data_IF_966504075485
#
_entry.id   IF_966504075485
#
_cell.length_a   1.000
_cell.length_b   1.000
_cell.length_c   1.000
_cell.angle_alpha   90.00
_cell.angle_beta   90.00
_cell.angle_gamma   90.00
#
_symmetry.space_group_name_H-M   'P 1'
#
loop_
_entity.id
_entity.type
_entity.pdbx_description
1 polymer ?
#
# COMPACT_ATOMS: atom_id res chain seq x y z
N UNK A 1 -36.86 -7.84 -34.27
CA UNK A 1 -35.88 -7.46 -33.05
C UNK A 1 -36.49 -6.16 -32.83
N UNK A 2 -37.07 -4.93 -32.09
CA UNK A 2 -37.00 -3.66 -32.08
C UNK A 2 -35.88 -3.63 -31.76
N UNK A 3 -34.57 -2.44 -32.38
CA UNK A 3 -33.21 -1.64 -31.45
C UNK A 3 -33.98 -0.70 -30.47
N UNK A 4 -34.18 -0.89 -29.25
CA UNK A 4 -34.20 0.19 -28.17
C UNK A 4 -33.33 0.70 -28.58
N UNK A 5 -33.77 1.82 -29.59
CA UNK A 5 -32.39 3.24 -29.25
C UNK A 5 -32.96 3.56 -27.86
N UNK A 6 -31.82 3.72 -27.33
CA UNK A 6 -31.69 4.10 -25.90
C UNK A 6 -31.46 5.82 -26.36
N UNK A 7 -32.84 6.31 -25.98
CA UNK A 7 -32.88 7.48 -26.06
C UNK A 7 -31.50 8.14 -24.88
N UNK A 8 -30.57 8.89 -25.42
CA UNK A 8 -29.67 9.67 -24.31
C UNK A 8 -30.05 10.85 -23.57
N UNK A 9 -31.36 11.27 -23.74
CA UNK A 9 -32.01 12.24 -23.13
C UNK A 9 -32.85 12.09 -22.56
N UNK A 10 -33.61 10.60 -22.39
CA UNK A 10 -34.21 10.36 -21.25
C UNK A 10 -32.92 9.54 -20.42
N UNK A 11 -31.91 8.92 -20.74
CA UNK A 11 -31.03 8.97 -19.47
C UNK A 11 -30.42 10.11 -19.04
N UNK A 12 -30.40 11.11 -19.22
CA UNK A 12 -30.23 12.70 -19.40
C UNK A 12 -30.87 12.80 -18.23
N UNK A 13 -32.34 12.61 -18.49
CA UNK A 13 -33.35 13.47 -17.57
C UNK A 13 -33.87 12.16 -16.24
N UNK A 14 -33.52 11.15 -16.64
CA UNK A 14 -33.34 10.23 -15.35
C UNK A 14 -32.09 10.21 -14.56
N UNK A 15 -31.15 10.74 -14.78
CA UNK A 15 -29.63 11.28 -14.08
C UNK A 15 -29.84 12.50 -13.62
N UNK A 16 -30.64 13.57 -14.09
CA UNK A 16 -30.34 15.22 -13.91
C UNK A 16 -31.95 14.89 -12.52
N UNK A 17 -32.87 14.23 -12.75
CA UNK A 17 -34.08 14.17 -11.99
C UNK A 17 -33.33 13.26 -10.38
N UNK A 18 -32.78 12.38 -10.94
CA UNK A 18 -32.64 11.95 -9.42
C UNK A 18 -31.10 12.66 -8.51
N UNK A 19 -30.43 13.44 -9.51
CA UNK A 19 -29.95 14.34 -8.79
C UNK A 19 -29.96 15.61 -8.10
N UNK A 20 -31.69 15.78 -8.34
CA UNK A 20 -32.65 16.50 -7.37
C UNK A 20 -33.19 16.23 -6.36
N UNK A 21 -32.80 14.98 -5.86
CA UNK A 21 -33.90 14.09 -5.03
C UNK A 21 -33.53 13.77 -3.72
N UNK A 22 -32.24 14.42 -3.63
CA UNK A 22 -31.89 14.41 -2.09
C UNK A 22 -30.46 15.34 -1.96
N UNK A 23 -30.36 16.48 -1.27
CA UNK A 23 -29.14 17.30 -0.78
C UNK A 23 -28.41 16.61 0.02
N UNK A 24 -28.69 15.61 0.67
CA UNK A 24 -28.16 14.37 1.80
C UNK A 24 -27.47 13.46 0.66
N UNK A 25 -27.67 12.85 -0.19
CA UNK A 25 -26.97 12.08 -0.73
C UNK A 25 -25.78 12.64 -1.75
N UNK A 26 -25.92 14.21 -2.02
CA UNK A 26 -24.64 14.75 -2.77
C UNK A 26 -24.01 15.20 -1.88
N UNK A 27 -24.46 15.53 -0.35
CA UNK A 27 -23.03 15.69 0.53
C UNK A 27 -22.56 14.11 1.08
N UNK A 28 -23.37 12.98 1.02
CA UNK A 28 -22.36 11.75 1.11
C UNK A 28 -21.50 11.66 0.14
N UNK A 29 -22.21 11.80 -1.36
CA UNK A 29 -21.65 11.54 -2.33
C UNK A 29 -19.69 12.06 -2.24
N UNK A 30 -19.98 13.91 -1.90
CA UNK A 30 -18.62 14.70 -1.55
C UNK A 30 -17.67 14.20 -0.74
N UNK A 31 -18.36 13.34 0.61
CA UNK A 31 -17.53 13.36 1.40
C UNK A 31 -17.19 11.84 1.29
N UNK A 32 -17.59 11.34 0.23
CA UNK A 32 -17.08 10.04 -0.03
C UNK A 32 -15.67 9.99 -1.26
N UNK A 33 -16.05 11.23 -2.16
CA UNK A 33 -14.90 11.45 -3.12
C UNK A 33 -14.07 11.93 -2.33
N UNK A 34 -14.08 12.89 -1.72
CA UNK A 34 -12.91 13.48 -0.89
C UNK A 34 -12.26 12.30 -0.26
N UNK A 35 -12.77 11.25 0.82
CA UNK A 35 -12.12 10.25 0.88
C UNK A 35 -11.55 9.31 0.16
N UNK A 36 -11.66 9.52 -0.90
CA UNK A 36 -11.24 8.45 -1.85
C UNK A 36 -9.89 9.41 -2.19
N UNK A 37 -9.75 10.78 -2.41
CA UNK A 37 -9.02 11.29 -2.73
C UNK A 37 -7.67 11.31 -1.27
N UNK A 38 -7.94 10.74 -0.22
CA UNK A 38 -7.34 10.95 0.69
C UNK A 38 -6.64 9.85 0.76
N UNK A 39 -7.11 8.45 0.63
CA UNK A 39 -6.94 7.24 0.59
C UNK A 39 -5.94 6.84 -0.82
N UNK A 40 -6.28 8.01 -2.10
CA UNK A 40 -5.05 7.56 -3.01
C UNK A 40 -3.77 8.38 -2.91
N UNK A 41 -3.93 9.70 -1.94
CA UNK A 41 -2.48 10.32 -1.08
C UNK A 41 -1.87 9.07 -0.57
N UNK A 42 -2.35 8.96 0.38
CA UNK A 42 -2.10 7.65 1.66
C UNK A 42 -1.35 6.36 1.08
N UNK A 43 -2.42 6.16 -0.13
CA UNK A 43 -1.83 5.11 -1.13
C UNK A 43 -0.57 5.44 -1.82
N UNK A 44 -0.54 6.46 -2.08
CA UNK A 44 0.86 6.68 -2.77
C UNK A 44 2.07 7.32 -2.18
N UNK A 45 2.15 7.96 -0.85
CA UNK A 45 2.79 8.30 -0.02
C UNK A 45 3.49 6.41 1.01
N UNK A 46 2.19 5.74 1.39
CA UNK A 46 2.71 4.21 1.95
C UNK A 46 3.22 3.57 0.12
N UNK A 47 3.40 4.05 -1.17
CA UNK A 47 4.32 3.37 -1.94
C UNK A 47 5.22 3.91 -1.87
N UNK A 48 5.42 5.23 -1.91
CA UNK A 48 6.90 5.57 -1.99
C UNK A 48 8.03 5.30 -0.61
N UNK A 49 7.24 5.36 0.56
CA UNK A 49 8.12 4.80 1.70
C UNK A 49 8.70 2.92 1.22
N UNK A 50 7.28 2.25 1.05
CA UNK A 50 7.42 0.81 0.70
C UNK A 50 8.53 0.57 -0.04
N UNK A 51 8.76 1.48 -1.48
CA UNK A 51 9.83 1.17 -2.48
C UNK A 51 11.08 1.18 -2.00
N UNK A 52 11.79 2.18 -0.97
CA UNK A 52 12.69 2.00 -0.27
C UNK A 52 13.13 1.18 0.62
N UNK A 53 12.21 0.59 0.92
CA UNK A 53 13.06 -0.91 2.04
C UNK A 53 12.75 -2.11 1.69
N UNK A 54 12.11 -2.01 0.26
CA UNK A 54 12.24 -3.11 -0.60
C UNK A 54 13.50 -2.92 -1.20
N UNK A 55 13.98 -2.02 -1.47
CA UNK A 55 15.15 -1.84 -2.05
C UNK A 55 16.16 -2.15 -1.30
N UNK A 56 16.35 -1.90 0.17
CA UNK A 56 17.29 -2.70 1.50
C UNK A 56 17.22 -3.91 1.46
N UNK A 57 15.78 -4.24 1.22
CA UNK A 57 15.61 -6.07 1.42
C UNK A 57 16.06 -6.63 0.55
N UNK A 58 15.82 -6.09 -0.86
CA UNK A 58 16.77 -6.54 -2.09
C UNK A 58 18.27 -6.51 -2.26
N UNK A 59 18.98 -5.72 -1.51
CA UNK A 59 20.14 -5.66 -1.18
C UNK A 59 21.02 -6.48 -0.53
N UNK A 60 19.86 -7.07 1.00
CA UNK A 60 20.39 -7.82 1.92
C UNK A 60 20.20 -8.95 1.24
N UNK A 61 19.03 -9.72 0.12
CA UNK A 61 18.78 -10.54 -0.61
C UNK A 61 20.00 -10.85 -1.39
N UNK A 62 20.48 -10.27 -2.29
CA UNK A 62 21.34 -10.29 -3.27
C UNK A 62 22.57 -10.62 -2.65
N UNK A 63 23.13 -9.76 -1.34
CA UNK A 63 24.63 -10.12 -0.48
C UNK A 63 23.90 -11.63 -0.47
N UNK A 64 23.28 -12.32 0.55
CA UNK A 64 23.10 -13.75 0.49
C UNK A 64 23.38 -14.32 -0.56
N UNK A 65 22.73 -13.73 -1.57
CA UNK A 65 22.64 -14.88 -3.12
C UNK A 65 24.49 -15.04 -3.53
N UNK A 66 25.01 -13.57 -2.75
CA UNK A 66 26.33 -13.57 -3.61
C UNK A 66 27.42 -14.38 -2.72
N UNK A 67 27.41 -14.50 -1.53
CA UNK A 67 27.37 -15.94 -0.20
C UNK A 67 27.49 -16.91 -0.92
N UNK A 68 26.11 -17.38 -0.87
CA UNK A 68 25.42 -18.98 -1.52
C UNK A 68 26.28 -19.39 -2.78
N UNK A 69 26.71 -18.26 -3.90
CA UNK A 69 27.21 -18.66 -5.03
C UNK A 69 28.98 -18.62 -4.94
N UNK A 70 29.22 -18.13 -4.14
CA UNK A 70 30.89 -18.59 -3.88
C UNK A 70 31.09 -19.57 -2.79
N UNK A 71 30.28 -19.65 -2.13
CA UNK A 71 30.34 -21.45 -1.02
C UNK A 71 30.33 -22.69 -2.80
N UNK A 72 29.46 -22.29 -3.19
CA UNK A 72 28.75 -23.67 -4.17
C UNK A 72 30.24 -23.36 -5.45
N UNK A 73 31.11 -22.39 -5.34
CA UNK A 73 32.30 -22.06 -5.88
C UNK A 73 33.64 -22.66 -5.77
N UNK A 74 33.48 -22.29 -3.92
CA UNK A 74 34.57 -23.09 -3.33
C UNK A 74 34.35 -24.80 -3.56
N UNK A 75 32.97 -25.15 -3.42
CA UNK A 75 32.84 -26.81 -3.00
C UNK A 75 33.53 -27.05 -4.59
N UNK A 76 33.01 -26.91 -5.73
CA UNK A 76 33.53 -26.91 -6.92
C UNK A 76 35.21 -27.47 -7.20
N UNK A 77 35.29 -26.50 -6.29
CA UNK A 77 37.45 -25.92 -6.49
C UNK A 77 38.12 -27.09 -6.39
N UNK A 78 38.61 -27.79 -7.01
CA UNK A 78 39.37 -28.92 -6.77
C UNK A 78 41.14 -29.09 -6.04
N UNK A 79 41.24 -27.13 -6.29
CA UNK A 79 43.12 -26.50 -5.52
C UNK A 79 42.25 -26.59 -4.78
N UNK A 80 43.35 -26.80 -3.17
CA UNK A 80 43.14 -26.43 -1.87
C UNK A 80 43.43 -25.65 -1.77
N UNK A 81 44.33 -24.50 -2.32
CA UNK A 81 44.75 -22.95 -1.99
C UNK A 81 43.73 -22.06 -2.46
N UNK A 82 42.93 -22.48 -3.84
CA UNK A 82 41.85 -21.55 -4.01
C UNK A 82 40.83 -21.82 -3.20
N UNK A 83 40.29 -23.13 -3.25
CA UNK A 83 39.63 -23.39 -2.07
C UNK A 83 39.71 -22.70 -0.37
N UNK A 84 40.80 -22.60 -0.10
CA UNK A 84 40.81 -21.90 1.33
C UNK A 84 40.88 -20.34 0.81
N UNK A 85 41.40 -19.70 -0.28
CA UNK A 85 40.69 -18.26 -0.74
C UNK A 85 38.89 -17.93 -0.51
N UNK A 86 38.57 -18.94 -1.39
CA UNK A 86 37.04 -19.12 -1.43
C UNK A 86 36.28 -18.63 0.21
N UNK A 87 36.90 -19.43 1.20
CA UNK A 87 36.40 -19.72 2.41
C UNK A 87 36.64 -18.53 3.02
N UNK A 88 37.71 -17.57 3.08
CA UNK A 88 38.05 -17.14 3.60
C UNK A 88 37.28 -15.29 3.26
N UNK A 89 37.20 -15.39 1.75
CA UNK A 89 36.15 -14.21 1.10
C UNK A 89 34.62 -14.53 1.68
N UNK A 90 34.56 -15.53 1.65
CA UNK A 90 32.97 -16.42 1.97
C UNK A 90 32.86 -15.75 3.67
N UNK A 91 33.78 -15.99 4.60
CA UNK A 91 33.82 -15.32 6.05
C UNK A 91 33.43 -13.72 5.81
N UNK A 92 33.79 -13.18 4.91
CA UNK A 92 33.75 -11.63 4.90
C UNK A 92 32.59 -11.39 4.17
N UNK A 93 32.15 -11.98 2.90
CA UNK A 93 30.57 -11.80 2.62
C UNK A 93 29.64 -12.03 3.40
N UNK A 94 29.97 -12.98 4.07
CA UNK A 94 29.00 -13.15 5.67
C UNK A 94 28.55 -12.15 6.27
N UNK A 95 29.70 -11.94 6.79
CA UNK A 95 29.56 -10.75 8.14
C UNK A 95 29.00 -9.47 7.82
N UNK A 96 29.68 -9.31 6.05
CA UNK A 96 28.55 -8.00 5.53
C UNK A 96 27.20 -8.16 4.85
N UNK A 97 26.40 -9.47 4.74
CA UNK A 97 25.64 -9.84 4.75
C UNK A 97 24.50 -9.74 5.65
N UNK A 98 25.38 -9.83 6.57
CA UNK A 98 24.83 -10.22 8.11
C UNK A 98 24.64 -8.43 8.67
N UNK A 99 25.50 -8.31 8.84
CA UNK A 99 25.11 -6.64 9.02
C UNK A 99 24.44 -5.78 7.83
N UNK A 100 24.42 -6.01 6.68
CA UNK A 100 23.44 -5.29 5.51
C UNK A 100 21.77 -5.94 6.40
N UNK A 101 21.78 -7.28 6.40
CA UNK A 101 20.40 -7.98 7.25
C UNK A 101 20.19 -6.94 8.34
N UNK A 102 20.80 -6.71 9.57
CA UNK A 102 20.60 -6.15 10.54
C UNK A 102 20.52 -4.58 10.17
N UNK A 103 20.66 -3.64 9.26
CA UNK A 103 20.41 -2.66 8.75
C UNK A 103 18.91 -2.83 8.06
N UNK A 104 18.87 -3.27 7.54
CA UNK A 104 17.75 -3.70 6.49
C UNK A 104 16.38 -4.11 8.23
N UNK A 105 16.28 -4.95 8.94
CA UNK A 105 15.55 -5.18 9.67
C UNK A 105 15.18 -3.66 11.16
N UNK A 106 16.04 -2.97 11.20
CA UNK A 106 15.95 -1.80 11.82
C UNK A 106 15.15 -0.58 10.77
N UNK A 107 15.08 -0.74 9.42
CA UNK A 107 13.80 -0.38 8.81
C UNK A 107 12.20 -1.15 8.29
N UNK A 108 12.50 -1.81 9.15
CA UNK A 108 10.89 -2.62 8.78
C UNK A 108 9.98 -2.30 9.35
N UNK A 109 10.11 -1.73 10.89
CA UNK A 109 8.72 -0.90 11.57
C UNK A 109 7.80 -0.46 10.67
N UNK A 110 8.52 0.24 9.61
CA UNK A 110 7.32 1.63 8.85
C UNK A 110 6.56 0.77 8.28
N UNK A 111 6.54 -0.34 7.58
CA UNK A 111 6.13 -0.81 6.24
C UNK A 111 4.80 -1.44 6.96
N UNK A 112 4.17 -2.17 7.94
CA UNK A 112 2.98 -2.43 8.99
C UNK A 112 2.22 -1.02 8.58
N UNK A 113 2.41 0.22 9.17
CA UNK A 113 1.90 1.37 9.48
C UNK A 113 1.33 1.53 8.47
N UNK A 114 1.69 1.84 7.65
CA UNK A 114 1.48 2.22 6.13
C UNK A 114 0.34 1.26 5.18
N UNK A 115 0.44 -0.23 5.08
CA UNK A 115 -0.36 -0.92 5.00
C UNK A 115 -1.91 -1.13 5.77
N UNK A 116 -1.64 -0.79 7.01
CA UNK A 116 -2.74 -0.35 7.58
C UNK A 116 -3.81 1.02 7.50
N UNK A 117 -2.60 1.57 7.35
CA UNK A 117 -3.60 3.20 6.96
C UNK A 117 -4.41 3.26 5.48
N UNK A 118 -3.76 2.31 4.21
CA UNK A 118 -4.26 1.82 3.22
C UNK A 118 -5.79 0.98 3.53
N UNK A 119 -5.59 0.41 3.96
CA UNK A 119 -6.72 -0.67 4.15
C UNK A 119 -8.08 -0.08 4.89
N UNK A 120 -7.70 0.94 5.99
CA UNK A 120 -8.99 1.72 6.46
C UNK A 120 -9.36 2.35 5.88
N UNK A 121 -8.69 3.42 4.91
CA UNK A 121 -9.12 4.63 3.82
C UNK A 121 -10.54 3.26 2.58
N UNK A 122 -10.28 2.46 2.50
CA UNK A 122 -10.51 1.33 1.39
C UNK A 122 -11.79 1.00 2.16
N UNK A 123 -11.79 0.31 3.40
CA UNK A 123 -12.95 0.42 4.56
C UNK A 123 -14.04 0.97 4.18
N UNK A 124 -13.65 2.38 4.88
CA UNK A 124 -14.08 4.20 5.12
C UNK A 124 -15.19 4.03 3.60
N UNK A 125 -14.20 4.05 2.41
CA UNK A 125 -14.65 4.19 1.05
C UNK A 125 -16.03 3.61 0.68
N UNK A 126 -15.68 2.02 0.84
CA UNK A 126 -16.50 1.03 0.92
C UNK A 126 -17.78 1.13 1.61
N UNK A 127 -18.19 2.00 2.83
CA UNK A 127 -18.88 2.13 3.52
C UNK A 127 -19.89 3.00 3.36
N UNK A 128 -18.97 4.64 2.27
CA UNK A 128 -19.85 5.25 2.12
C UNK A 128 -20.90 5.27 1.03
N UNK A 129 -19.74 4.50 0.12
CA UNK A 129 -20.92 3.58 -1.53
C UNK A 129 -22.19 2.98 -0.44
N UNK A 130 -22.38 2.18 -0.22
CA UNK A 130 -22.91 1.40 0.60
C UNK A 130 -24.24 2.21 1.59
N UNK A 131 -23.89 3.31 2.15
CA UNK A 131 -24.72 4.77 2.64
C UNK A 131 -25.71 5.13 1.61
N UNK A 132 -25.11 5.59 0.93
CA UNK A 132 -26.02 5.88 -0.54
C UNK A 132 -27.03 4.75 -1.05
N UNK A 133 -26.21 3.12 -1.04
CA UNK A 133 -27.58 2.42 -1.27
C UNK A 133 -28.40 2.09 -0.38
N UNK A 134 -28.19 2.08 0.70
CA UNK A 134 -29.12 2.01 1.49
C UNK A 134 -30.42 3.16 2.24
N UNK A 135 -29.81 4.27 1.77
CA UNK A 135 -30.83 5.08 2.25
C UNK A 135 -30.43 5.36 3.56
N UNK A 136 -29.81 5.00 4.63
CA UNK A 136 -30.22 5.31 6.28
C UNK A 136 -28.74 6.36 6.25
N UNK A 137 -29.27 6.93 7.30
CA UNK A 137 -28.29 8.55 7.98
C UNK A 137 -27.71 7.75 8.91
N UNK A 138 -27.16 6.88 9.59
CA UNK A 138 -26.35 6.22 10.30
C UNK A 138 -24.99 6.00 9.77
N UNK A 139 -25.41 5.27 8.40
CA UNK A 139 -23.82 4.91 7.98
C UNK A 139 -23.10 5.85 7.79
N UNK A 140 -23.25 7.37 7.17
CA UNK A 140 -22.70 8.37 7.02
C UNK A 140 -21.72 8.71 8.03
N UNK A 141 -22.39 8.67 9.65
CA UNK A 141 -21.75 8.89 10.66
C UNK A 141 -20.64 8.18 10.99
N UNK A 142 -20.59 6.98 10.66
CA UNK A 142 -19.75 5.93 10.86
C UNK A 142 -18.66 6.35 9.88
N UNK A 143 -18.71 6.74 8.38
CA UNK A 143 -18.23 6.62 7.52
C UNK A 143 -17.02 8.15 8.16
N UNK A 144 -17.51 9.32 8.37
CA UNK A 144 -17.23 10.47 9.21
C UNK A 144 -16.66 10.42 10.20
N UNK A 145 -16.78 9.76 11.18
CA UNK A 145 -16.07 8.98 12.81
C UNK A 145 -14.52 8.38 11.96
N UNK A 146 -14.43 7.18 10.79
CA UNK A 146 -13.50 6.44 10.35
C UNK A 146 -12.46 7.68 9.65
N UNK A 147 -13.37 8.19 8.95
CA UNK A 147 -12.78 9.44 8.62
C UNK A 147 -11.34 10.04 9.12
N UNK A 148 -12.27 10.71 10.35
CA UNK A 148 -11.71 11.52 11.29
C UNK A 148 -10.76 10.83 12.14
N UNK A 149 -10.31 9.52 12.37
CA UNK A 149 -9.36 8.68 12.86
C UNK A 149 -8.36 8.27 11.59
N UNK A 150 -8.32 8.56 10.31
CA UNK A 150 -7.81 8.02 9.42
C UNK A 150 -7.04 9.47 9.26
N UNK A 151 -7.51 10.69 9.24
CA UNK A 151 -6.65 11.40 9.21
C UNK A 151 -5.80 11.68 10.30
N UNK A 152 -6.13 11.49 11.89
CA UNK A 152 -5.08 11.15 13.12
C UNK A 152 -4.21 10.44 12.80
N UNK A 153 -4.02 9.20 11.54
CA UNK A 153 -3.44 8.67 11.57
C UNK A 153 -1.90 8.96 10.67
N UNK A 154 -2.76 9.84 9.68
CA UNK A 154 -1.64 10.66 8.63
C UNK A 154 -0.66 11.57 9.32
N UNK A 155 -1.66 12.24 10.83
CA UNK A 155 -0.70 13.23 10.83
C UNK A 155 0.43 12.63 12.34
N UNK A 156 0.07 11.07 12.72
CA UNK A 156 0.91 11.08 13.58
C UNK A 156 2.37 10.30 12.53
N UNK A 157 1.92 9.23 11.41
CA UNK A 157 2.79 8.93 10.58
C UNK A 157 3.81 10.12 10.33
N UNK A 158 2.80 11.15 9.32
CA UNK A 158 3.99 12.52 9.01
C UNK A 158 4.87 12.89 10.22
N UNK A 159 4.76 12.59 11.38
CA UNK A 159 5.32 13.08 12.83
C UNK A 159 6.48 12.36 13.08
N UNK A 160 6.31 10.98 12.25
CA UNK A 160 7.18 10.16 12.47
C UNK A 160 8.75 9.66 12.04
N UNK A 161 8.11 10.22 10.55
CA UNK A 161 8.97 10.45 9.25
C UNK A 161 10.01 12.05 9.83
#
# INVERSE_FOLDING_TARGET
>A
MEEQEVNVEQLHEIVHEQAHKSSWAEKVALTTALLAVFAAISSLLSTYESDQAILFRIEASDRWSYYQAKGIKGMITQEAAERARYKDEQEKIRQEAEDTTHQSEHSLHVHEFFAYAVTIFQVATAIGAIAVLVKKRYFWYTSVALGTIGIGLIIKAVSLL
#
